data_IF_261357132737
#
_entry.id   IF_261357132737
#
_cell.length_a   1.000
_cell.length_b   1.000
_cell.length_c   1.000
_cell.angle_alpha   90.00
_cell.angle_beta   90.00
_cell.angle_gamma   90.00
#
_symmetry.space_group_name_H-M   'P 1'
#
loop_
_entity.id
_entity.type
_entity.pdbx_description
1 polymer ?
#
# COMPACT_ATOMS: atom_id res chain seq x y z
N UNK A 1 -68.38 56.82 -31.34
CA UNK A 1 -68.37 56.33 -29.94
C UNK A 1 -67.95 55.15 -30.57
N UNK A 2 -67.09 54.31 -29.31
CA UNK A 2 -66.45 53.56 -30.07
C UNK A 2 -64.80 53.64 -30.83
N UNK A 3 -64.10 53.65 -29.21
CA UNK A 3 -62.21 53.77 -30.11
C UNK A 3 -61.38 52.02 -30.34
N UNK A 4 -61.21 52.37 -31.93
CA UNK A 4 -60.64 51.31 -31.69
C UNK A 4 -58.94 51.26 -31.36
N UNK A 5 -58.60 50.18 -30.54
CA UNK A 5 -56.77 50.45 -29.92
C UNK A 5 -56.25 50.00 -30.73
N UNK A 6 -55.17 50.24 -31.82
CA UNK A 6 -54.84 49.60 -32.69
C UNK A 6 -53.29 48.95 -31.95
N UNK A 7 -52.88 47.55 -31.41
CA UNK A 7 -51.73 46.87 -31.19
C UNK A 7 -50.65 46.31 -32.25
N UNK A 8 -49.84 46.98 -31.58
CA UNK A 8 -48.31 46.65 -32.36
C UNK A 8 -48.03 45.52 -31.80
N UNK A 9 -47.23 44.93 -33.09
CA UNK A 9 -46.72 43.41 -32.77
C UNK A 9 -45.25 43.21 -32.11
N UNK A 10 -45.20 43.46 -30.39
CA UNK A 10 -43.91 42.88 -29.60
C UNK A 10 -42.99 42.34 -30.11
N UNK A 11 -42.03 42.68 -30.44
CA UNK A 11 -40.82 41.59 -30.99
C UNK A 11 -40.54 40.91 -29.66
N UNK A 12 -40.31 39.42 -29.88
CA UNK A 12 -39.64 38.45 -28.65
C UNK A 12 -38.21 38.26 -29.41
N UNK A 13 -37.69 38.59 -28.42
CA UNK A 13 -36.19 38.34 -28.06
C UNK A 13 -36.26 37.29 -27.26
N UNK A 14 -35.67 36.18 -27.88
CA UNK A 14 -35.96 34.82 -27.79
C UNK A 14 -34.25 34.90 -27.14
N UNK A 15 -33.66 34.78 -25.98
CA UNK A 15 -32.54 34.57 -25.23
C UNK A 15 -31.86 32.91 -25.28
N UNK A 16 -31.55 32.75 -26.20
CA UNK A 16 -31.05 31.23 -26.44
C UNK A 16 -29.94 31.17 -25.31
N UNK A 17 -30.14 30.31 -24.22
CA UNK A 17 -29.29 30.05 -23.17
C UNK A 17 -28.68 28.71 -23.74
N UNK A 18 -27.36 29.01 -24.32
CA UNK A 18 -26.40 27.91 -24.86
C UNK A 18 -25.95 27.56 -23.08
N UNK A 19 -26.85 25.85 -23.00
CA UNK A 19 -25.89 24.68 -22.36
C UNK A 19 -25.09 24.60 -22.64
N UNK A 20 -23.66 25.36 -22.22
CA UNK A 20 -22.39 24.66 -22.25
C UNK A 20 -22.46 23.39 -21.54
N UNK A 21 -22.30 22.47 -21.99
CA UNK A 21 -21.52 21.50 -21.67
C UNK A 21 -20.76 20.65 -21.28
N UNK A 22 -20.46 20.86 -20.06
CA UNK A 22 -19.03 20.69 -18.95
C UNK A 22 -18.39 19.63 -20.18
N UNK A 23 -16.85 20.05 -20.06
CA UNK A 23 -16.09 19.39 -20.79
C UNK A 23 -15.92 18.61 -20.22
N UNK A 24 -15.86 17.18 -21.01
CA UNK A 24 -15.35 15.73 -20.29
C UNK A 24 -14.15 15.65 -19.46
N UNK A 25 -13.60 15.58 -18.32
CA UNK A 25 -12.04 15.52 -17.70
C UNK A 25 -11.34 15.02 -18.58
N UNK A 26 -10.48 16.34 -18.75
CA UNK A 26 -9.08 15.90 -19.50
C UNK A 26 -8.23 14.75 -19.00
N UNK A 27 -8.32 13.55 -19.29
CA UNK A 27 -7.66 12.27 -18.87
C UNK A 27 -5.84 12.84 -18.94
N UNK A 28 -5.28 12.85 -17.85
CA UNK A 28 -3.90 13.35 -17.72
C UNK A 28 -3.66 11.99 -18.52
N UNK A 29 -2.25 12.74 -19.38
CA UNK A 29 -1.60 11.85 -20.12
C UNK A 29 -0.62 11.21 -19.08
N UNK A 30 0.04 10.29 -19.49
CA UNK A 30 1.43 9.76 -18.77
C UNK A 30 2.10 10.88 -18.37
N UNK A 31 2.41 10.90 -16.97
CA UNK A 31 3.62 11.63 -16.38
C UNK A 31 4.87 11.25 -16.59
N UNK A 32 5.92 11.96 -17.19
CA UNK A 32 7.47 11.82 -17.81
C UNK A 32 7.58 11.15 -15.75
N UNK A 33 8.69 10.14 -16.32
CA UNK A 33 9.31 9.36 -14.89
C UNK A 33 10.57 10.61 -14.91
N UNK A 34 10.92 11.42 -13.70
CA UNK A 34 12.03 12.01 -13.67
C UNK A 34 13.65 10.86 -13.71
N UNK A 35 14.67 11.85 -14.60
CA UNK A 35 15.81 10.77 -15.07
C UNK A 35 16.40 10.16 -13.54
N UNK A 36 16.30 9.11 -13.48
CA UNK A 36 17.30 8.02 -12.14
C UNK A 36 18.53 8.77 -12.39
N UNK A 37 18.60 9.06 -10.62
CA UNK A 37 19.95 9.50 -10.38
C UNK A 37 20.92 8.59 -10.34
N UNK A 38 22.21 8.66 -10.83
CA UNK A 38 23.36 7.66 -11.19
C UNK A 38 23.78 7.59 -9.89
N UNK A 39 24.23 6.65 -9.12
CA UNK A 39 25.34 6.28 -7.98
C UNK A 39 24.90 6.04 -6.60
N UNK A 40 23.48 5.86 -6.27
CA UNK A 40 23.78 5.14 -4.65
C UNK A 40 22.92 3.97 -4.73
N UNK A 41 23.87 2.93 -4.81
CA UNK A 41 23.32 1.46 -4.48
C UNK A 41 22.09 1.45 -3.22
N UNK A 42 22.75 2.12 -2.04
CA UNK A 42 21.96 1.59 -1.41
C UNK A 42 20.64 2.40 -0.85
N UNK A 43 19.44 1.96 -0.42
CA UNK A 43 18.56 2.49 -0.15
C UNK A 43 18.29 2.99 0.74
N UNK A 44 18.10 4.31 1.48
CA UNK A 44 17.83 4.38 2.74
C UNK A 44 16.52 5.22 2.86
N UNK A 45 15.47 4.77 3.43
CA UNK A 45 14.03 4.88 3.13
C UNK A 45 13.52 5.43 4.88
N UNK A 46 12.18 5.99 4.16
CA UNK A 46 11.53 6.01 5.57
C UNK A 46 10.08 5.52 5.02
N UNK A 47 9.47 5.51 5.94
CA UNK A 47 7.68 5.10 5.53
C UNK A 47 6.97 6.50 6.01
N UNK A 48 6.15 6.71 5.32
CA UNK A 48 5.06 8.07 5.45
C UNK A 48 3.52 7.12 6.02
N UNK A 49 3.23 6.93 7.20
CA UNK A 49 1.77 6.54 7.50
C UNK A 49 0.47 7.44 7.06
N UNK A 50 0.80 8.39 7.38
CA UNK A 50 -0.15 10.06 7.19
C UNK A 50 0.53 11.14 6.65
N UNK A 51 0.07 10.66 4.62
CA UNK A 51 0.12 12.11 3.91
C UNK A 51 -0.71 12.91 4.01
N UNK A 52 -2.10 13.13 5.12
CA UNK A 52 -3.04 13.84 4.88
C UNK A 52 -2.18 14.71 6.06
N UNK A 53 -1.97 14.70 6.71
CA UNK A 53 -0.52 15.96 7.72
C UNK A 53 0.51 15.83 7.33
N UNK A 54 1.26 15.57 6.38
CA UNK A 54 2.45 15.39 5.78
C UNK A 54 3.27 16.85 5.57
N UNK A 55 4.05 18.03 6.35
CA UNK A 55 4.57 18.68 5.37
C UNK A 55 5.56 18.31 4.76
N UNK A 56 5.23 18.31 3.41
CA UNK A 56 6.23 17.92 2.22
C UNK A 56 7.89 18.56 2.37
N UNK A 57 7.49 19.82 2.41
CA UNK A 57 8.35 20.90 2.70
C UNK A 57 9.15 20.73 3.67
N UNK A 58 8.76 20.25 4.62
CA UNK A 58 9.79 20.40 6.02
C UNK A 58 10.00 18.70 5.86
N UNK A 59 9.46 17.59 5.92
CA UNK A 59 9.74 16.50 5.51
C UNK A 59 10.86 16.07 4.68
N UNK A 60 11.15 16.65 3.17
CA UNK A 60 11.96 16.14 2.18
C UNK A 60 13.20 17.16 2.64
N UNK A 61 12.94 18.32 3.15
CA UNK A 61 14.48 19.15 3.86
C UNK A 61 15.10 17.96 4.85
N UNK A 62 14.15 17.66 5.60
CA UNK A 62 15.05 17.20 6.90
C UNK A 62 15.63 15.85 5.97
N UNK A 63 14.81 15.00 5.71
CA UNK A 63 15.38 13.76 4.95
C UNK A 63 16.31 14.20 4.16
N UNK A 64 16.56 14.87 3.26
CA UNK A 64 17.51 15.24 2.31
C UNK A 64 19.02 15.56 3.44
N UNK A 65 18.58 16.76 4.32
CA UNK A 65 20.07 17.07 5.29
C UNK A 65 20.39 15.36 6.63
N UNK A 66 19.30 14.26 6.34
CA UNK A 66 19.75 13.01 7.17
C UNK A 66 20.40 12.38 6.19
N UNK A 67 20.50 12.56 4.86
CA UNK A 67 20.76 11.30 3.78
C UNK A 67 20.12 10.50 3.15
N UNK A 68 19.00 10.71 3.68
CA UNK A 68 17.47 9.37 3.46
C UNK A 68 17.80 10.09 1.31
N UNK A 69 16.84 8.91 1.26
CA UNK A 69 16.91 8.97 -0.40
C UNK A 69 15.65 8.59 -1.12
N UNK A 70 15.12 8.31 -0.36
CA UNK A 70 13.78 6.75 -0.41
C UNK A 70 12.25 7.80 0.74
N UNK A 71 11.11 7.90 0.04
CA UNK A 71 10.12 7.63 1.18
C UNK A 71 9.22 6.60 0.54
N UNK A 72 8.43 5.70 1.56
CA UNK A 72 7.22 4.59 1.13
C UNK A 72 6.17 5.80 1.87
N UNK A 73 5.35 6.24 1.08
CA UNK A 73 4.03 7.17 1.40
C UNK A 73 3.11 6.63 0.50
N UNK A 74 2.29 6.67 2.36
CA UNK A 74 0.84 5.83 2.44
C UNK A 74 -0.17 6.31 1.85
N UNK A 75 -0.16 6.46 0.37
CA UNK A 75 -1.80 6.37 -0.31
C UNK A 75 -2.89 6.19 -0.85
N UNK A 76 -3.05 5.12 -0.38
CA UNK A 76 -4.30 4.09 -0.25
C UNK A 76 -4.53 2.82 0.74
N UNK A 77 -5.97 2.70 0.91
CA UNK A 77 -5.36 1.53 1.96
C UNK A 77 -6.82 0.78 0.85
N UNK A 78 -7.32 -0.10 1.81
CA UNK A 78 -8.33 -1.19 1.16
C UNK A 78 -9.71 -0.53 1.14
N UNK A 79 -10.12 1.00 1.11
CA UNK A 79 -10.96 1.50 1.21
C UNK A 79 -11.14 2.96 1.79
N UNK A 80 -9.92 3.52 1.17
CA UNK A 80 -9.30 4.86 1.24
C UNK A 80 -8.34 5.32 0.23
N UNK A 81 -8.80 6.46 -0.23
CA UNK A 81 -7.76 7.39 -1.19
C UNK A 81 -7.04 8.23 0.31
N UNK A 82 -5.42 8.47 0.19
CA UNK A 82 -5.37 9.23 0.61
C UNK A 82 -4.68 10.74 0.06
N UNK A 83 -5.35 10.55 -1.03
CA UNK A 83 -5.40 11.71 -2.06
C UNK A 83 -6.61 12.05 -2.80
N UNK A 84 -6.31 13.64 -2.90
CA UNK A 84 -8.14 14.10 -3.17
C UNK A 84 -8.37 13.47 -4.70
N UNK A 85 -10.47 13.59 -5.01
CA UNK A 85 -10.50 13.61 -6.02
C UNK A 85 -10.66 11.91 -6.76
N UNK A 86 -10.22 11.15 -5.93
CA UNK A 86 -10.21 9.54 -6.20
C UNK A 86 -11.68 8.83 -7.04
N UNK A 87 -11.46 8.52 -7.80
CA UNK A 87 -12.35 8.16 -8.87
C UNK A 87 -13.16 6.18 -8.36
N UNK A 88 -11.90 6.16 -7.86
CA UNK A 88 -12.26 4.43 -7.46
C UNK A 88 -12.37 4.19 -5.81
N UNK A 89 -11.50 4.92 -5.13
CA UNK A 89 -11.99 4.49 -3.30
C UNK A 89 -12.49 5.80 -2.50
N UNK A 90 -12.95 6.23 -1.81
CA UNK A 90 -13.60 7.02 -0.97
C UNK A 90 -12.05 8.14 -0.55
N UNK A 91 -12.28 9.17 -1.27
CA UNK A 91 -11.04 10.32 -0.73
C UNK A 91 -11.39 10.64 0.28
N UNK A 92 -10.08 10.59 1.70
CA UNK A 92 -10.17 11.04 2.80
C UNK A 92 -9.70 12.63 3.34
N UNK A 93 -9.76 12.98 1.56
CA UNK A 93 -9.10 14.70 1.83
C UNK A 93 -9.87 15.29 0.99
N UNK A 94 -10.76 14.57 0.78
CA UNK A 94 -12.18 15.68 0.38
C UNK A 94 -11.55 16.22 -1.57
N UNK A 95 -11.99 17.31 -2.07
CA UNK A 95 -11.80 17.78 -3.55
C UNK A 95 -10.97 19.00 -2.34
N UNK A 96 -9.86 19.23 -3.18
CA UNK A 96 -9.14 20.27 -2.64
C UNK A 96 -8.61 21.11 -3.98
N UNK A 97 -7.91 22.69 -4.08
CA UNK A 97 -8.17 23.31 -5.00
C UNK A 97 -6.51 22.97 -5.63
N UNK A 98 -5.85 22.42 -4.55
CA UNK A 98 -4.54 22.23 -5.20
C UNK A 98 -4.05 20.42 -4.07
N UNK A 99 -3.58 20.03 -5.42
CA UNK A 99 -2.80 18.44 -5.00
C UNK A 99 -2.05 18.45 -4.18
N UNK A 100 -1.74 18.32 -2.89
CA UNK A 100 -0.93 18.21 -2.16
C UNK A 100 0.72 16.98 -2.44
N UNK A 101 0.00 16.21 -2.77
CA UNK A 101 0.49 14.94 -2.87
C UNK A 101 1.46 15.15 -4.40
N UNK A 102 1.24 15.76 -5.51
CA UNK A 102 1.33 15.92 -6.77
C UNK A 102 2.81 17.05 -6.51
N UNK A 103 2.48 18.12 -5.78
CA UNK A 103 3.35 18.76 -5.37
C UNK A 103 4.34 18.22 -4.48
N UNK A 104 4.31 17.47 -3.34
CA UNK A 104 4.88 16.71 -2.96
C UNK A 104 6.02 15.87 -3.15
N UNK A 105 5.72 15.06 -3.99
CA UNK A 105 6.39 14.34 -4.89
C UNK A 105 7.81 15.20 -5.60
N UNK A 106 6.83 16.24 -5.91
CA UNK A 106 8.07 17.28 -6.71
C UNK A 106 8.95 18.17 -6.03
N UNK A 107 9.14 17.99 -4.75
CA UNK A 107 9.43 18.58 -3.51
C UNK A 107 10.37 17.25 -3.57
N UNK A 108 10.34 16.56 -3.50
CA UNK A 108 10.90 15.17 -2.81
C UNK A 108 12.02 14.86 -4.31
N UNK A 109 11.48 14.92 -5.38
CA UNK A 109 12.46 14.90 -6.63
C UNK A 109 13.30 15.75 -6.70
N UNK A 110 12.80 17.12 -6.48
CA UNK A 110 14.00 18.25 -6.47
C UNK A 110 14.97 17.92 -5.46
N UNK A 111 15.08 17.57 -4.33
CA UNK A 111 16.08 16.96 -3.21
C UNK A 111 16.33 15.72 -3.47
N UNK A 112 15.90 14.93 -4.95
CA UNK A 112 16.79 14.06 -4.74
C UNK A 112 16.35 12.26 -3.90
N UNK A 113 15.24 12.53 -3.35
CA UNK A 113 14.52 11.39 -2.83
C UNK A 113 13.66 10.89 -3.81
N UNK A 114 13.80 9.60 -4.08
CA UNK A 114 12.71 8.76 -4.59
C UNK A 114 11.37 8.87 -4.33
N UNK A 115 10.10 8.68 -4.57
CA UNK A 115 8.75 8.38 -4.01
C UNK A 115 8.48 7.13 -4.43
N UNK A 116 8.06 6.20 -3.46
CA UNK A 116 7.67 5.02 -3.88
C UNK A 116 5.58 5.00 -3.03
N UNK A 117 4.88 4.99 -4.11
CA UNK A 117 3.41 5.00 -3.25
C UNK A 117 3.62 3.75 -2.65
N UNK A 118 3.05 3.62 -1.09
CA UNK A 118 2.59 2.74 -0.64
C UNK A 118 1.30 2.54 -0.51
N UNK A 119 0.12 1.20 -0.57
CA UNK A 119 -0.67 0.67 -0.84
C UNK A 119 -0.86 -0.36 0.04
N UNK A 120 -2.01 -0.01 1.23
CA UNK A 120 -2.36 -0.99 2.27
C UNK A 120 -3.30 -2.11 1.84
N UNK A 121 -3.34 -3.19 1.03
CA UNK A 121 -4.02 -3.71 0.47
C UNK A 121 -5.36 -4.64 0.96
N UNK A 122 -4.96 -5.57 2.14
CA UNK A 122 -6.06 -6.45 2.94
C UNK A 122 -6.36 -5.46 3.86
N UNK A 123 -6.31 -4.36 4.43
CA UNK A 123 -6.85 -4.03 5.37
C UNK A 123 -7.23 -2.38 5.11
N UNK A 124 -8.60 -2.10 6.09
CA UNK A 124 -9.18 -0.78 5.80
C UNK A 124 -8.98 0.37 6.67
N UNK A 125 -7.37 0.49 6.55
CA UNK A 125 -6.71 1.69 7.24
C UNK A 125 -7.57 3.07 6.83
N UNK A 126 -7.94 3.98 7.45
CA UNK A 126 -8.42 5.35 7.05
C UNK A 126 -9.69 5.06 6.35
N UNK A 127 -10.41 4.04 6.27
CA UNK A 127 -11.88 3.95 5.63
C UNK A 127 -12.57 4.59 6.19
N UNK A 128 -13.61 5.66 5.38
CA UNK A 128 -14.43 6.45 6.44
C UNK A 128 -15.49 5.75 6.81
N UNK A 129 -16.42 5.56 7.85
CA UNK A 129 -17.29 5.10 8.63
C UNK A 129 -18.55 4.40 7.21
N UNK A 130 -18.82 5.06 6.73
CA UNK A 130 -19.87 4.62 5.89
C UNK A 130 -19.65 3.75 4.90
N UNK A 131 -18.21 3.57 4.09
CA UNK A 131 -17.64 2.58 3.61
C UNK A 131 -17.34 1.47 4.41
N UNK A 132 -16.64 1.42 5.02
CA UNK A 132 -16.32 0.56 6.54
C UNK A 132 -18.21 -0.68 6.65
N UNK A 133 -19.36 0.49 6.91
CA UNK A 133 -20.45 -0.53 6.71
C UNK A 133 -20.47 -0.84 5.68
N UNK A 134 -20.26 -0.04 4.79
CA UNK A 134 -20.71 -1.24 3.19
C UNK A 134 -19.91 -2.05 3.28
N UNK A 135 -18.88 -2.53 3.70
CA UNK A 135 -18.05 -3.76 3.58
C UNK A 135 -18.85 -4.45 4.09
N UNK A 136 -18.91 -4.51 5.61
CA UNK A 136 -19.80 -5.49 6.58
C UNK A 136 -21.18 -5.90 5.73
N UNK A 137 -21.68 -4.82 5.45
CA UNK A 137 -22.98 -5.44 4.96
C UNK A 137 -22.75 -6.23 3.54
N UNK A 138 -21.75 -6.50 2.79
CA UNK A 138 -21.59 -6.65 1.36
C UNK A 138 -20.89 -8.00 1.87
N UNK A 139 -20.38 -8.83 3.21
CA UNK A 139 -19.73 -9.19 3.40
C UNK A 139 -18.28 -9.15 2.85
N UNK A 140 -17.75 -8.31 2.59
CA UNK A 140 -16.13 -8.14 1.95
C UNK A 140 -15.40 -8.33 3.13
N UNK A 141 -15.53 -8.25 4.44
CA UNK A 141 -14.91 -8.37 5.36
C UNK A 141 -13.87 -9.80 5.84
N UNK A 142 -12.87 -10.31 5.97
CA UNK A 142 -12.22 -11.29 6.72
C UNK A 142 -13.52 -11.76 7.72
N UNK A 143 -13.49 -12.99 7.97
CA UNK A 143 -14.25 -13.43 9.57
C UNK A 143 -12.98 -14.63 9.80
N UNK A 144 -13.10 -14.39 11.38
CA UNK A 144 -12.82 -15.47 12.49
C UNK A 144 -13.64 -16.47 11.97
N UNK A 145 -12.74 -17.78 13.05
CA UNK A 145 -13.85 -18.69 13.26
C UNK A 145 -15.06 -19.15 14.15
N UNK A 146 -15.39 -18.10 14.64
CA UNK A 146 -16.18 -17.70 15.24
C UNK A 146 -17.61 -16.88 14.20
N UNK A 147 -17.49 -16.40 13.11
CA UNK A 147 -17.92 -15.77 12.15
C UNK A 147 -17.93 -14.61 12.40
N UNK A 148 -17.14 -13.68 13.34
CA UNK A 148 -16.90 -12.24 13.01
C UNK A 148 -16.67 -11.76 12.55
N UNK A 149 -16.07 -10.68 11.70
CA UNK A 149 -15.44 -10.00 11.42
C UNK A 149 -14.37 -9.28 11.87
N UNK A 150 -13.10 -9.83 11.10
CA UNK A 150 -11.73 -9.32 12.07
C UNK A 150 -11.82 -7.76 11.66
N UNK A 151 -11.55 -7.20 13.35
CA UNK A 151 -11.25 -5.58 13.66
C UNK A 151 -10.24 -5.84 14.03
N UNK A 152 -9.27 -4.41 13.38
CA UNK A 152 -7.94 -4.09 14.13
C UNK A 152 -7.95 -2.59 14.13
N UNK A 153 -7.74 -1.80 15.63
CA UNK A 153 -7.92 -0.74 15.79
C UNK A 153 -9.42 0.49 14.92
N UNK A 154 -10.31 -0.18 14.95
CA UNK A 154 -11.09 0.34 14.36
C UNK A 154 -11.49 -0.03 12.70
N UNK A 155 -10.57 -0.62 12.51
CA UNK A 155 -10.74 -0.69 10.90
C UNK A 155 -11.10 -2.49 10.50
N UNK A 156 -11.12 -2.49 9.30
CA UNK A 156 -11.54 -4.28 8.79
C UNK A 156 -10.28 -4.87 8.10
N UNK A 157 -10.73 -6.45 8.24
CA UNK A 157 -9.50 -6.42 7.42
C UNK A 157 -10.21 -7.09 6.46
N UNK A 158 -9.99 -7.33 5.01
CA UNK A 158 -10.46 -7.43 4.00
C UNK A 158 -10.77 -8.40 3.35
N UNK A 159 -11.90 -9.78 2.60
CA UNK A 159 -11.91 -10.73 2.58
C UNK A 159 -11.06 -10.88 1.26
N UNK A 160 -9.54 -11.74 0.68
CA UNK A 160 -8.86 -11.80 -0.20
C UNK A 160 -9.93 -12.28 -1.71
N UNK A 161 -10.81 -13.28 -1.55
CA UNK A 161 -11.37 -14.20 -2.27
C UNK A 161 -12.42 -13.27 -3.56
N UNK A 162 -12.98 -12.12 -2.09
CA UNK A 162 -14.02 -11.25 -2.87
C UNK A 162 -13.89 -10.34 -3.91
N UNK A 163 -13.64 -10.89 -4.91
CA UNK A 163 -14.01 -10.30 -6.55
C UNK A 163 -13.98 -8.62 -6.41
N UNK A 164 -15.06 -8.14 -5.53
CA UNK A 164 -15.28 -6.55 -5.37
C UNK A 164 -14.17 -5.96 -5.11
N UNK A 165 -13.19 -6.57 -3.84
CA UNK A 165 -12.24 -5.95 -2.91
C UNK A 165 -10.86 -6.44 -4.30
N UNK A 166 -10.85 -7.10 -5.21
CA UNK A 166 -9.55 -7.17 -6.05
C UNK A 166 -9.73 -6.16 -7.23
N UNK A 167 -11.00 -6.42 -7.82
CA UNK A 167 -11.27 -5.13 -8.74
C UNK A 167 -10.89 -3.99 -8.15
N UNK A 168 -11.39 -3.49 -6.97
CA UNK A 168 -11.19 -2.12 -6.34
C UNK A 168 -9.71 -1.46 -6.10
N UNK A 169 -9.07 -3.11 -5.66
CA UNK A 169 -7.20 -2.75 -5.65
C UNK A 169 -6.55 -2.54 -6.83
N UNK A 170 -6.99 -3.48 -8.13
CA UNK A 170 -6.39 -3.07 -9.35
C UNK A 170 -6.62 -1.73 -9.77
N UNK A 171 -8.18 -1.17 -9.94
CA UNK A 171 -7.96 -0.33 -10.17
C UNK A 171 -7.49 1.20 -9.54
N UNK A 172 -7.37 0.71 -8.26
CA UNK A 172 -6.64 1.93 -7.61
C UNK A 172 -5.04 2.17 -7.89
N UNK A 173 -4.90 0.82 -8.02
CA UNK A 173 -3.02 1.09 -8.35
C UNK A 173 -2.99 1.58 -9.82
N UNK A 174 -3.97 1.14 -11.06
CA UNK A 174 -3.90 1.86 -11.88
C UNK A 174 -4.07 3.39 -11.97
N UNK A 175 -5.30 3.90 -11.36
CA UNK A 175 -5.15 5.02 -10.83
C UNK A 175 -4.44 5.85 -10.43
N UNK A 176 -3.73 5.89 -9.61
CA UNK A 176 -2.35 5.98 -8.86
C UNK A 176 -1.29 6.21 -9.42
N UNK A 177 -1.31 5.05 -10.34
CA UNK A 177 0.22 5.21 -11.35
C UNK A 177 0.01 6.12 -12.72
N UNK A 178 -1.60 6.43 -12.82
CA UNK A 178 -1.46 7.31 -13.92
C UNK A 178 -1.61 8.65 -13.22
N UNK A 179 -2.21 8.91 -12.39
CA UNK A 179 -2.22 10.12 -11.41
C UNK A 179 -0.81 11.18 -11.19
N UNK A 180 -0.08 9.95 -10.08
CA UNK A 180 1.36 10.24 -10.19
C UNK A 180 2.22 10.19 -10.32
N UNK A 181 3.75 11.06 -10.31
CA UNK A 181 4.71 10.45 -11.27
C UNK A 181 5.74 9.72 -9.94
N UNK A 182 5.19 8.50 -9.01
CA UNK A 182 6.11 8.10 -8.63
C UNK A 182 7.05 7.04 -9.07
N UNK A 183 7.97 6.92 -8.39
CA UNK A 183 9.73 6.15 -8.73
C UNK A 183 8.94 4.42 -8.28
N UNK A 184 7.90 3.96 -7.79
CA UNK A 184 7.63 2.66 -7.58
C UNK A 184 6.05 2.66 -6.66
N UNK A 185 6.59 1.40 -6.47
CA UNK A 185 4.79 1.34 -5.50
C UNK A 185 5.12 0.11 -4.76
N UNK A 186 4.62 -0.07 -3.28
CA UNK A 186 5.16 -0.79 -2.33
C UNK A 186 3.82 -1.59 -2.03
N UNK A 187 3.62 -2.54 -2.11
CA UNK A 187 2.41 -3.57 -1.53
C UNK A 187 2.72 -3.60 0.55
N UNK A 188 1.94 -3.06 1.10
CA UNK A 188 1.47 -3.27 2.79
C UNK A 188 1.12 -4.10 2.57
N UNK A 189 0.45 -4.68 3.93
CA UNK A 189 -0.38 -5.70 4.85
C UNK A 189 -1.02 -6.38 2.97
N UNK A 190 -0.31 -7.16 2.44
CA UNK A 190 -0.93 -8.18 1.09
C UNK A 190 -0.26 -9.66 2.16
N UNK A 191 -1.36 -10.04 2.81
CA UNK A 191 -1.00 -11.29 3.77
C UNK A 191 -2.65 -11.63 4.28
N UNK A 192 -2.96 -12.47 5.12
CA UNK A 192 -3.79 -12.75 6.13
C UNK A 192 -3.75 -11.81 7.40
N UNK A 193 -4.61 -12.01 8.03
CA UNK A 193 -4.72 -11.36 9.27
C UNK A 193 -3.69 -12.66 10.42
N UNK A 194 -3.38 -12.09 11.20
CA UNK A 194 -2.35 -12.26 12.52
C UNK A 194 -3.47 -14.09 13.03
N UNK A 195 -4.73 -13.87 13.55
CA UNK A 195 -5.28 -14.85 13.58
C UNK A 195 -5.97 -15.77 12.42
N UNK A 196 -6.08 -17.09 13.05
CA UNK A 196 -6.28 -18.19 11.63
C UNK A 196 -7.32 -17.07 10.86
N UNK A 197 -7.44 -17.24 9.84
CA UNK A 197 -8.48 -16.74 9.01
C UNK A 197 -8.27 -17.02 7.14
N UNK A 198 -9.47 -16.45 6.39
CA UNK A 198 -10.57 -16.02 6.52
C UNK A 198 -11.59 -17.41 6.54
N UNK A 199 -12.32 -17.34 7.61
CA UNK A 199 -13.37 -18.20 7.28
C UNK A 199 -15.30 -17.78 6.91
N UNK A 200 -15.14 -16.49 6.00
CA UNK A 200 -16.09 -16.64 5.56
C UNK A 200 -16.62 -17.36 4.80
N UNK A 201 -17.88 -17.42 4.10
CA UNK A 201 -18.98 -18.21 3.39
C UNK A 201 -18.17 -18.37 1.99
N UNK A 202 -17.87 -17.00 1.26
CA UNK A 202 -17.15 -16.70 0.23
C UNK A 202 -15.55 -17.50 0.18
N UNK A 203 -14.57 -17.39 0.85
CA UNK A 203 -13.67 -18.33 1.41
C UNK A 203 -13.40 -19.97 1.48
N UNK A 204 -14.55 -20.33 2.02
CA UNK A 204 -15.33 -21.26 2.24
C UNK A 204 -15.77 -22.09 0.56
N UNK A 205 -16.14 -21.90 -0.08
CA UNK A 205 -16.55 -21.47 -1.54
C UNK A 205 -15.73 -22.26 -2.33
N UNK A 206 -14.51 -21.55 -2.26
CA UNK A 206 -13.56 -21.27 -3.00
C UNK A 206 -12.37 -22.43 -2.81
N UNK A 207 -12.11 -22.55 -1.40
CA UNK A 207 -11.54 -23.76 -1.09
C UNK A 207 -12.19 -24.88 -1.37
N UNK A 208 -13.55 -25.44 -1.38
CA UNK A 208 -14.21 -26.22 -1.25
C UNK A 208 -14.23 -26.36 -2.78
N UNK A 209 -13.99 -25.94 -3.89
CA UNK A 209 -14.26 -25.86 -5.31
C UNK A 209 -12.39 -26.49 -5.68
N UNK A 210 -11.66 -25.45 -4.42
CA UNK A 210 -10.63 -26.03 -5.16
C UNK A 210 -9.83 -27.60 -4.38
N UNK A 211 -10.41 -28.02 -3.51
CA UNK A 211 -10.98 -29.38 -3.04
C UNK A 211 -11.63 -30.38 -3.49
N UNK A 212 -12.59 -30.23 -4.50
CA UNK A 212 -13.07 -31.08 -5.35
C UNK A 212 -14.06 -31.81 -4.19
N UNK A 213 -14.55 -31.10 -3.06
CA UNK A 213 -15.25 -31.59 -2.56
C UNK A 213 -15.26 -30.57 -1.26
N UNK A 214 -16.73 -30.96 -0.24
CA UNK A 214 -16.90 -30.35 1.17
C UNK A 214 -16.46 -30.71 1.81
N UNK A 215 -15.51 -29.31 2.76
CA UNK A 215 -15.38 -29.56 4.13
C UNK A 215 -16.58 -30.00 5.31
N UNK A 216 -16.07 -31.03 5.91
CA UNK A 216 -17.79 -31.91 6.79
C UNK A 216 -17.57 -31.29 7.98
N UNK A 217 -16.50 -30.66 8.55
CA UNK A 217 -16.72 -29.97 10.16
C UNK A 217 -15.83 -28.28 10.03
N UNK A 218 -16.62 -27.44 8.65
CA UNK A 218 -16.22 -26.07 9.01
C UNK A 218 -16.62 -25.27 9.89
N UNK A 219 -15.39 -24.52 10.57
CA UNK A 219 -13.93 -24.45 10.27
C UNK A 219 -12.65 -25.71 10.76
N UNK A 220 -13.07 -26.16 11.56
CA UNK A 220 -12.33 -27.35 12.35
C UNK A 220 -11.66 -27.64 11.18
N UNK A 221 -11.98 -28.72 10.28
CA UNK A 221 -11.52 -29.27 9.26
C UNK A 221 -9.81 -28.84 9.27
N UNK A 222 -10.38 -27.61 8.69
CA UNK A 222 -9.18 -26.19 8.92
C UNK A 222 -8.11 -25.19 9.46
N UNK A 223 -8.78 -25.65 10.55
CA UNK A 223 -7.59 -24.90 11.67
C UNK A 223 -6.95 -26.18 12.48
N UNK A 224 -7.43 -27.51 12.63
CA UNK A 224 -6.93 -28.12 13.57
C UNK A 224 -7.05 -29.53 12.88
N UNK A 225 -7.42 -29.94 12.02
CA UNK A 225 -8.15 -31.07 11.14
C UNK A 225 -6.86 -31.48 9.82
N UNK A 226 -7.45 -32.61 9.51
CA UNK A 226 -7.28 -32.99 8.42
C UNK A 226 -6.31 -32.33 7.06
N UNK A 227 -7.37 -31.03 7.07
CA UNK A 227 -7.24 -30.40 5.82
C UNK A 227 -6.14 -29.09 5.95
N UNK A 228 -5.92 -28.89 7.28
CA UNK A 228 -5.07 -27.38 7.55
C UNK A 228 -3.61 -27.40 5.97
N UNK A 229 -3.36 -28.21 6.16
CA UNK A 229 -1.83 -28.21 5.19
C UNK A 229 -2.40 -27.58 4.22
N UNK A 230 -3.76 -27.95 3.66
CA UNK A 230 -4.48 -27.71 1.92
C UNK A 230 -4.89 -26.19 2.00
N UNK A 231 -5.37 -25.97 3.64
CA UNK A 231 -6.08 -24.43 3.48
C UNK A 231 -5.11 -23.52 3.25
N UNK A 232 -4.05 -23.46 4.39
CA UNK A 232 -2.61 -23.29 4.51
C UNK A 232 -2.22 -22.75 3.04
N UNK A 233 -2.00 -24.00 2.08
CA UNK A 233 -1.58 -23.42 0.67
C UNK A 233 -2.22 -23.36 -0.13
N UNK A 234 -3.77 -23.39 0.10
CA UNK A 234 -4.70 -22.80 -0.67
C UNK A 234 -4.36 -21.05 -0.26
N UNK A 235 -4.26 -21.00 0.74
CA UNK A 235 -4.30 -19.28 1.61
C UNK A 235 -3.04 -18.72 0.93
N UNK A 236 -1.79 -19.54 0.42
CA UNK A 236 -0.79 -18.76 0.14
C UNK A 236 -0.67 -18.51 -1.61
N UNK A 237 -2.05 -19.56 -2.33
CA UNK A 237 -2.01 -19.43 -3.65
C UNK A 237 -2.59 -18.30 -3.57
N UNK A 238 -3.69 -17.67 -2.96
CA UNK A 238 -4.62 -16.67 -3.16
C UNK A 238 -3.74 -15.41 -2.94
N UNK A 239 -2.73 -15.37 -1.99
CA UNK A 239 -2.17 -14.12 -1.84
C UNK A 239 -1.00 -13.73 -2.99
N UNK A 240 -0.85 -15.05 -3.36
CA UNK A 240 0.50 -15.07 -4.60
C UNK A 240 -0.37 -14.35 -6.22
N UNK A 241 -1.43 -15.23 -6.18
CA UNK A 241 -2.09 -14.81 -7.16
C UNK A 241 -2.49 -13.10 -7.38
N UNK A 242 -2.94 -12.38 -5.77
CA UNK A 242 -3.25 -10.88 -5.77
C UNK A 242 -1.74 -10.23 -5.71
N UNK A 243 -0.43 -10.79 -5.41
CA UNK A 243 0.73 -9.89 -5.79
C UNK A 243 0.90 -10.06 -7.24
N UNK A 244 0.95 -11.37 -7.80
CA UNK A 244 1.06 -11.65 -9.19
C UNK A 244 -0.14 -10.18 -9.97
N UNK A 245 -1.25 -9.89 -9.66
CA UNK A 245 -2.85 -9.25 -10.59
C UNK A 245 -1.90 -7.73 -9.81
N UNK A 246 -1.62 -7.48 -9.10
CA UNK A 246 -1.40 -5.94 -8.69
C UNK A 246 0.34 -5.67 -9.55
N UNK A 247 1.05 -6.78 -9.40
CA UNK A 247 2.28 -6.16 -10.19
C UNK A 247 2.06 -6.52 -11.93
N UNK A 248 0.89 -7.02 -12.24
CA UNK A 248 0.70 -6.87 -13.73
C UNK A 248 0.45 -5.75 -14.21
N UNK A 249 -0.43 -5.23 -13.42
CA UNK A 249 -1.78 -4.03 -13.22
C UNK A 249 -0.58 -2.86 -13.52
N UNK A 250 0.51 -2.96 -12.29
CA UNK A 250 1.29 -2.24 -11.83
C UNK A 250 2.05 -2.21 -13.47
N UNK A 251 3.01 -2.80 -13.59
CA UNK A 251 3.47 -2.52 -15.08
C UNK A 251 3.22 -2.58 -16.21
N UNK A 252 2.00 -3.19 -16.52
CA UNK A 252 1.53 -2.13 -17.87
C UNK A 252 0.66 -0.90 -17.70
N UNK A 253 0.28 -0.14 -16.22
CA UNK A 253 0.27 1.24 -16.35
C UNK A 253 1.51 1.79 -16.83
N UNK A 254 2.82 1.15 -16.04
CA UNK A 254 4.13 2.14 -15.83
C UNK A 254 5.27 0.84 -16.11
N UNK A 255 5.71 0.26 -17.50
CA UNK A 255 6.74 -0.26 -17.59
C UNK A 255 7.85 0.48 -17.11
N UNK A 256 8.51 -0.64 -15.98
CA UNK A 256 9.82 -0.49 -15.43
C UNK A 256 9.69 0.11 -14.03
N UNK A 257 8.77 0.46 -13.49
CA UNK A 257 7.79 0.54 -12.33
C UNK A 257 8.90 -0.54 -11.20
N UNK A 258 9.43 0.42 -9.94
CA UNK A 258 9.97 -0.55 -8.78
C UNK A 258 8.44 -1.14 -8.24
N UNK A 259 8.79 -2.32 -7.77
CA UNK A 259 7.59 -2.66 -7.26
C UNK A 259 8.13 -3.58 -6.14
N UNK A 260 7.77 -3.16 -4.78
CA UNK A 260 8.42 -3.70 -3.40
C UNK A 260 7.22 -4.19 -3.02
N UNK A 261 7.77 -5.60 -1.57
CA UNK A 261 6.69 -5.39 -0.51
C UNK A 261 7.30 -5.56 0.83
N UNK A 262 6.40 -4.82 1.97
CA UNK A 262 6.48 -4.79 3.06
C UNK A 262 6.03 -6.59 3.40
N UNK A 263 7.03 -6.97 4.04
CA UNK A 263 6.90 -8.51 4.68
C UNK A 263 6.96 -8.83 6.01
N UNK A 264 7.00 -10.04 6.25
CA UNK A 264 7.53 -10.59 7.30
C UNK A 264 8.58 -11.16 7.08
N UNK A 265 9.90 -11.36 8.32
CA UNK A 265 11.19 -11.46 7.92
C UNK A 265 11.25 -13.29 7.49
N UNK A 266 10.37 -13.32 8.65
CA UNK A 266 10.68 -15.47 9.07
C UNK A 266 9.70 -15.69 7.61
N UNK A 267 10.43 -16.50 6.55
CA UNK A 267 9.94 -17.00 5.30
C UNK A 267 8.62 -18.19 5.75
N UNK A 268 9.03 -19.15 6.61
CA UNK A 268 8.01 -19.92 6.89
C UNK A 268 6.86 -19.30 7.39
N UNK A 269 7.07 -18.99 8.78
CA UNK A 269 6.29 -17.92 9.28
C UNK A 269 5.13 -17.13 8.74
N UNK A 270 5.77 -16.44 7.45
CA UNK A 270 5.76 -15.62 6.70
C UNK A 270 4.40 -16.59 5.75
N UNK A 271 4.68 -17.42 5.51
CA UNK A 271 3.90 -18.77 4.52
C UNK A 271 2.86 -19.30 5.20
N UNK A 272 3.39 -19.67 6.50
CA UNK A 272 2.40 -20.43 7.35
C UNK A 272 1.31 -19.74 8.10
N UNK A 273 1.31 -18.56 8.41
CA UNK A 273 0.81 -17.50 9.76
C UNK A 273 -0.04 -16.59 8.81
N UNK A 274 0.83 -16.16 7.76
CA UNK A 274 0.27 -14.61 6.99
C UNK A 274 0.05 -14.75 5.42
N UNK A 275 0.23 -16.13 4.40
CA UNK A 275 0.14 -16.80 3.42
C UNK A 275 1.01 -15.89 2.60
N UNK A 276 2.37 -14.75 3.13
CA UNK A 276 3.15 -14.50 2.53
C UNK A 276 4.14 -15.50 1.91
N UNK A 277 4.15 -15.45 0.73
CA UNK A 277 5.44 -16.63 0.42
C UNK A 277 6.32 -15.44 -1.05
N UNK A 278 6.80 -14.43 -0.15
CA UNK A 278 8.00 -13.33 -0.37
C UNK A 278 9.07 -13.61 -1.61
N UNK A 279 9.56 -15.43 -1.35
CA UNK A 279 10.45 -15.75 -1.69
C UNK A 279 9.57 -15.86 -3.37
N UNK A 280 8.76 -16.58 -3.64
CA UNK A 280 8.19 -17.05 -4.74
C UNK A 280 7.67 -15.63 -5.47
N UNK A 281 7.50 -14.33 -4.87
CA UNK A 281 7.05 -13.45 -5.69
C UNK A 281 8.64 -12.53 -6.18
N UNK A 282 9.41 -13.13 -5.88
CA UNK A 282 10.87 -12.56 -6.06
C UNK A 282 11.28 -13.18 -7.30
N UNK A 283 11.13 -14.89 -6.61
CA UNK A 283 11.49 -15.38 -8.01
C UNK A 283 11.14 -15.60 -9.19
N UNK A 284 9.45 -14.99 -9.37
CA UNK A 284 8.26 -14.79 -10.00
C UNK A 284 8.75 -13.63 -11.14
N UNK A 285 9.66 -12.58 -10.12
CA UNK A 285 9.71 -11.54 -10.54
C UNK A 285 8.48 -10.38 -10.31
N UNK A 286 7.48 -10.61 -9.50
CA UNK A 286 6.68 -10.01 -8.95
C UNK A 286 6.30 -8.70 -8.43
N UNK A 287 7.78 -8.94 -7.54
CA UNK A 287 8.00 -7.85 -6.68
C UNK A 287 9.79 -7.45 -7.35
N UNK A 288 10.55 -6.29 -6.84
CA UNK A 288 11.59 -6.47 -7.82
C UNK A 288 12.72 -6.68 -5.80
N UNK A 289 11.85 -6.11 -5.10
CA UNK A 289 12.42 -6.00 -3.64
C UNK A 289 11.69 -6.26 -2.42
N UNK A 290 12.19 -6.67 -1.63
CA UNK A 290 11.02 -6.96 -0.40
C UNK A 290 11.80 -6.03 0.92
N UNK A 291 10.85 -5.34 1.64
CA UNK A 291 10.81 -4.71 2.63
C UNK A 291 10.53 -5.53 4.21
N UNK A 292 11.45 -6.74 4.59
CA UNK A 292 11.42 -7.38 5.77
C UNK A 292 10.96 -6.42 7.15
N UNK A 293 10.10 -6.75 7.79
CA UNK A 293 9.89 -5.74 8.97
C UNK A 293 10.44 -6.65 9.81
N UNK A 294 12.17 -6.38 10.43
CA UNK A 294 12.75 -6.56 11.47
C UNK A 294 12.47 -5.85 12.22
N UNK A 295 11.51 -5.60 13.30
CA UNK A 295 11.24 -4.91 14.70
C UNK A 295 11.44 -5.61 15.74
N UNK A 296 12.57 -5.35 15.64
CA UNK A 296 13.10 -6.14 16.93
C UNK A 296 14.42 -4.82 17.81
N UNK A 297 14.67 -4.90 19.29
CA UNK A 297 15.45 -4.17 20.14
C UNK A 297 16.94 -5.15 20.31
N UNK A 298 16.83 -6.46 19.85
CA UNK A 298 18.01 -7.13 20.32
C UNK A 298 18.79 -7.29 19.02
N UNK A 299 19.38 -7.16 18.99
CA UNK A 299 20.70 -6.95 18.26
C UNK A 299 21.05 -8.59 17.24
N UNK A 300 20.90 -9.35 18.49
CA UNK A 300 21.49 -11.10 17.92
C UNK A 300 20.35 -11.50 17.09
N UNK A 301 19.15 -11.04 17.52
CA UNK A 301 17.98 -11.26 16.80
C UNK A 301 17.74 -10.45 15.71
N UNK A 302 18.08 -9.47 15.12
CA UNK A 302 18.00 -8.49 14.23
C UNK A 302 19.00 -8.73 13.22
N UNK A 303 20.26 -9.62 13.50
CA UNK A 303 20.78 -10.81 12.46
C UNK A 303 20.66 -11.26 12.25
N UNK A 304 20.10 -12.27 13.02
CA UNK A 304 19.99 -13.87 12.55
C UNK A 304 18.85 -13.85 11.67
N UNK A 305 17.39 -12.82 12.11
CA UNK A 305 16.56 -12.68 10.65
C UNK A 305 17.06 -12.00 9.72
N UNK A 306 18.46 -11.33 9.43
CA UNK A 306 18.49 -10.64 8.58
C UNK A 306 19.26 -11.96 7.45
N UNK A 307 20.30 -12.72 8.33
CA UNK A 307 21.16 -13.36 7.73
C UNK A 307 19.98 -14.86 7.48
N UNK A 308 18.55 -14.90 7.86
CA UNK A 308 17.37 -15.44 7.35
C UNK A 308 17.38 -15.25 6.23
N UNK A 309 16.95 -13.79 5.96
CA UNK A 309 16.41 -13.36 4.95
C UNK A 309 17.29 -14.06 3.52
N UNK A 310 18.21 -13.59 3.65
CA UNK A 310 19.88 -13.38 2.57
C UNK A 310 19.41 -15.13 2.31
N UNK A 311 19.22 -16.43 3.22
CA UNK A 311 19.17 -17.08 2.74
C UNK A 311 18.16 -17.58 1.32
N UNK A 312 16.97 -16.84 1.05
CA UNK A 312 16.57 -17.15 -0.14
C UNK A 312 16.17 -15.58 -1.04
N UNK A 313 16.91 -14.73 -0.57
CA UNK A 313 16.53 -13.20 -1.35
C UNK A 313 17.79 -12.74 -1.24
N UNK A 314 18.26 -12.32 -2.98
CA UNK A 314 19.55 -11.48 -2.96
C UNK A 314 19.45 -10.45 -2.25
N UNK A 315 20.94 -9.82 -2.16
CA UNK A 315 21.11 -8.89 -1.16
C UNK A 315 20.85 -7.57 -1.50
N UNK A 316 20.81 -7.22 -2.50
CA UNK A 316 20.40 -6.08 -3.45
C UNK A 316 18.70 -6.03 -3.84
N UNK A 317 17.81 -7.04 -3.62
CA UNK A 317 16.72 -7.22 -3.29
C UNK A 317 16.04 -6.69 -1.84
N UNK A 318 16.97 -6.69 -1.01
CA UNK A 318 16.40 -6.87 1.02
C UNK A 318 16.63 -5.22 1.64
N UNK A 319 15.62 -4.51 1.35
CA UNK A 319 15.78 -3.40 2.18
C UNK A 319 14.87 -3.92 3.90
N UNK A 320 15.78 -3.90 4.62
CA UNK A 320 15.29 -3.86 5.72
C UNK A 320 14.59 -2.91 6.73
N UNK A 321 13.03 -3.60 7.05
CA UNK A 321 12.43 -2.30 7.96
C UNK A 321 13.41 -2.10 9.36
N UNK A 322 13.65 -1.28 10.15
CA UNK A 322 13.37 -0.96 11.37
C UNK A 322 12.96 -0.53 12.05
N UNK A 323 12.25 -0.57 13.45
CA UNK A 323 11.55 0.05 14.22
C UNK A 323 11.94 0.56 15.09
N UNK A 324 12.44 2.29 15.07
CA UNK A 324 13.14 3.16 15.80
C UNK A 324 12.24 3.85 17.06
N UNK A 325 11.07 3.44 16.72
CA UNK A 325 9.85 3.84 18.14
C UNK A 325 10.01 2.89 19.20
N UNK A 326 11.07 1.84 19.04
CA UNK A 326 11.20 0.95 19.94
C UNK A 326 12.56 1.22 20.68
N UNK A 327 13.12 1.93 19.93
CA UNK A 327 14.47 2.63 20.63
C UNK A 327 14.41 3.50 21.57
N UNK A 328 15.63 3.34 22.35
CA UNK A 328 15.73 4.78 23.43
C UNK A 328 16.66 5.87 22.85
N UNK A 329 17.96 4.90 22.02
CA UNK A 329 19.18 5.75 22.17
C UNK A 329 19.15 5.45 20.74
N UNK A 330 19.72 6.60 19.89
CA UNK A 330 20.63 6.64 18.66
C UNK A 330 21.59 5.46 18.07
N UNK A 331 22.23 5.08 18.90
CA UNK A 331 23.02 4.38 18.82
C UNK A 331 22.57 2.61 19.06
N UNK A 332 21.52 2.21 19.32
CA UNK A 332 21.05 1.16 19.02
C UNK A 332 20.53 0.77 17.18
N UNK A 333 19.93 2.18 16.85
CA UNK A 333 19.73 1.99 15.73
C UNK A 333 20.77 1.98 14.90
N UNK A 334 21.69 3.02 15.36
CA UNK A 334 22.46 3.12 14.16
C UNK A 334 23.49 1.58 14.20
N UNK A 335 23.72 0.67 15.11
CA UNK A 335 24.53 -0.35 15.52
C UNK A 335 23.31 -1.54 13.74
N UNK A 336 21.99 -1.46 14.05
CA UNK A 336 21.23 -2.19 12.98
C UNK A 336 21.64 -2.19 11.66
N UNK A 337 21.85 -0.24 11.70
CA UNK A 337 22.50 0.49 10.45
C UNK A 337 23.58 -0.33 10.00
N UNK A 338 24.59 0.04 10.85
CA UNK A 338 25.58 -1.11 10.77
C UNK A 338 25.69 -2.92 10.16
N UNK A 339 24.54 -3.15 11.01
CA UNK A 339 24.56 -4.72 10.42
C UNK A 339 24.02 -4.72 9.24
N UNK A 340 22.66 -4.12 8.63
CA UNK A 340 22.41 -3.41 7.62
C UNK A 340 23.71 -3.80 6.05
N UNK A 341 24.68 -2.75 6.23
CA UNK A 341 25.49 -2.07 5.73
C UNK A 341 26.59 -3.47 5.88
N UNK A 342 27.28 -4.13 6.88
CA UNK A 342 28.12 -4.98 6.92
C UNK A 342 27.70 -6.38 5.90
N UNK A 343 26.55 -6.66 6.04
CA UNK A 343 26.08 -7.97 5.71
C UNK A 343 25.47 -7.77 3.98
N UNK A 344 25.61 -6.77 3.43
CA UNK A 344 25.40 -5.91 2.31
C UNK A 344 24.15 -5.80 1.80
N UNK A 345 23.49 -5.23 2.33
CA UNK A 345 21.70 -5.47 1.91
C UNK A 345 22.00 -4.48 0.95
N UNK A 346 20.33 -4.49 0.51
CA UNK A 346 20.36 -3.32 -0.38
C UNK A 346 19.68 -1.79 0.17
N UNK A 347 19.89 -1.98 1.49
CA UNK A 347 19.61 -1.01 2.39
C UNK A 347 18.61 -0.99 3.51
N UNK A 348 18.07 -0.12 4.17
CA UNK A 348 17.20 -0.43 5.20
C UNK A 348 16.04 0.57 5.26
N UNK A 349 14.57 0.75 5.92
CA UNK A 349 13.55 1.84 5.66
C UNK A 349 13.51 1.79 7.19
N UNK A 350 13.12 3.22 8.12
CA UNK A 350 12.59 3.14 9.17
C UNK A 350 11.42 3.54 9.08
N UNK A 351 10.63 2.89 10.21
CA UNK A 351 8.62 3.34 10.10
C UNK A 351 8.53 3.70 11.81
N UNK A 352 8.25 5.02 11.78
CA UNK A 352 7.78 5.69 10.58
C UNK A 352 8.52 7.05 10.72
N UNK A 353 8.44 8.12 10.11
CA UNK A 353 8.64 9.59 9.70
C UNK A 353 7.64 10.31 10.53
N UNK A 354 6.36 9.61 10.80
CA UNK A 354 5.07 10.54 11.38
C UNK A 354 5.33 10.33 12.81
N UNK A 355 6.15 9.23 13.58
CA UNK A 355 6.78 9.56 14.86
C UNK A 355 7.41 10.81 15.30
N UNK A 356 7.24 11.45 16.06
CA UNK A 356 8.09 12.25 17.04
C UNK A 356 9.36 12.16 16.90
N UNK A 357 9.46 10.97 17.39
CA UNK A 357 10.39 10.27 18.07
C UNK A 357 11.79 10.09 16.71
N UNK A 358 10.80 9.47 15.90
CA UNK A 358 11.91 9.37 14.16
C UNK A 358 12.27 10.32 14.20
N UNK A 359 12.05 11.93 14.12
CA UNK A 359 12.90 12.95 13.66
C UNK A 359 13.48 13.27 14.36
N UNK A 360 13.92 13.11 15.81
CA UNK A 360 15.41 12.89 16.34
C UNK A 360 16.26 11.85 16.20
N UNK A 361 16.02 10.76 15.75
CA UNK A 361 16.66 9.76 15.33
C UNK A 361 17.37 9.52 13.89
N UNK A 362 16.83 10.76 13.05
CA UNK A 362 17.54 10.82 11.57
C UNK A 362 18.56 11.14 11.49
N UNK A 363 19.15 9.90 11.05
CA UNK A 363 20.71 9.62 10.84
C UNK A 363 21.55 10.86 10.69
N UNK A 364 22.88 10.94 11.76
CA UNK A 364 23.83 11.95 11.71
C UNK A 364 24.24 11.65 10.19
N UNK A 365 24.99 12.63 9.59
CA UNK A 365 25.83 12.90 8.83
C UNK A 365 26.68 12.18 8.91
N UNK A 366 27.54 11.36 9.53
CA UNK A 366 28.38 10.74 9.74
C UNK A 366 28.11 9.01 9.15
N UNK A 367 26.99 8.80 9.41
CA UNK A 367 26.21 7.63 8.82
C UNK A 367 25.81 7.71 7.39
N UNK A 368 25.86 8.66 6.44
CA UNK A 368 25.31 8.66 4.99
C UNK A 368 26.82 8.38 4.37
#
# INVERSE_FOLDING_TARGET
>A
MRNLRIIGPGLLCVLALACARPRPPVKPGPVPLPPGKPGTTEVRAVWVSDTTKLDWEAATRELQRAGYNTMYVNLASAGAALYPASQVLPSVTGRMESDPIARGIELAHRRGIAVQAKMVVMFSFRSPPEFQHKLLKSDRVMRGADGKPIVQSGSFWICPTQPANRTAALAAVAELLHRYPVDGIQFDYIRFNEEPSCFCKHCREEFEHTLGKPARHWPADVLNGELTKRFNDWRQSVINDWVRQLSATARQSRPGLKITAAVFPALERAREEKAQDWKLWLDRGYVDAICPMNYTTNARDFEERCRGVLKFAGRDRVVMGLAEWKFQQLDELNRQVATCRQLGLGGFALFSYDDATTRHFLLPTELR
#
